data_IF_259407974269
#
_entry.id   IF_259407974269
#
_cell.length_a   1.000
_cell.length_b   1.000
_cell.length_c   1.000
_cell.angle_alpha   90.00
_cell.angle_beta   90.00
_cell.angle_gamma   90.00
#
_symmetry.space_group_name_H-M   'P 1'
#
loop_
_entity.id
_entity.type
_entity.pdbx_description
1 polymer ?
#
# COMPACT_ATOMS: atom_id res chain seq x y z
N UNK A 1 32.55 -4.65 13.65
CA UNK A 1 32.67 -3.25 12.14
C UNK A 1 32.46 -3.68 10.95
N UNK A 2 31.53 -2.99 10.37
CA UNK A 2 31.64 -3.46 9.00
C UNK A 2 32.09 -1.91 8.12
N UNK A 3 32.98 -2.22 6.86
CA UNK A 3 33.95 -1.03 6.00
C UNK A 3 33.08 -1.65 4.51
N UNK A 4 32.25 -1.52 4.23
CA UNK A 4 32.04 -1.09 3.05
C UNK A 4 32.46 -0.57 1.74
N UNK A 5 32.00 -0.49 0.33
CA UNK A 5 32.04 0.72 -0.57
C UNK A 5 30.95 1.68 -0.42
N UNK A 6 29.91 1.29 -0.12
CA UNK A 6 28.69 2.26 0.54
C UNK A 6 28.64 2.63 1.63
N UNK A 7 28.93 1.67 2.52
CA UNK A 7 28.15 2.11 3.98
C UNK A 7 29.37 1.45 5.26
N UNK A 8 29.80 2.05 5.88
CA UNK A 8 30.38 2.01 7.60
C UNK A 8 29.11 1.44 8.74
N UNK A 9 29.34 1.23 9.43
CA UNK A 9 28.71 1.01 10.77
C UNK A 9 29.74 0.19 11.70
N UNK A 10 29.56 0.47 12.82
CA UNK A 10 30.44 -0.48 14.00
C UNK A 10 29.29 -0.73 15.22
N UNK A 11 29.46 -1.40 15.93
CA UNK A 11 28.32 -1.72 16.67
C UNK A 11 29.48 -1.86 18.42
N UNK A 12 30.43 -1.27 18.40
CA UNK A 12 31.66 -1.65 19.49
C UNK A 12 31.08 -1.26 20.97
N UNK A 13 30.19 0.18 20.68
CA UNK A 13 29.32 0.04 22.34
C UNK A 13 28.61 -0.65 22.18
N UNK A 14 27.78 -1.70 21.76
CA UNK A 14 26.84 -2.62 21.74
C UNK A 14 27.51 -4.22 22.19
N UNK A 15 28.62 -4.68 22.08
CA UNK A 15 29.02 -5.51 21.92
C UNK A 15 30.32 -5.83 23.03
N UNK A 16 30.36 -6.41 24.16
CA UNK A 16 31.17 -6.67 24.87
C UNK A 16 32.27 -7.10 24.61
N UNK A 17 33.73 -6.60 24.81
CA UNK A 17 35.04 -6.10 24.31
C UNK A 17 36.02 -7.69 25.32
N UNK A 18 35.06 -8.29 25.79
CA UNK A 18 35.79 -9.52 26.26
C UNK A 18 35.14 -10.75 25.49
N UNK A 19 34.08 -10.77 25.56
CA UNK A 19 33.15 -12.18 24.96
C UNK A 19 33.00 -11.89 23.05
N UNK A 20 33.07 -10.93 23.06
CA UNK A 20 32.64 -10.41 21.20
C UNK A 20 31.81 -10.91 20.90
N UNK A 21 30.43 -10.30 22.29
CA UNK A 21 29.09 -11.05 21.42
C UNK A 21 27.88 -9.66 21.60
N UNK A 22 27.42 -9.37 20.78
CA UNK A 22 26.40 -8.14 20.45
C UNK A 22 25.27 -8.44 21.40
N UNK A 23 24.84 -7.05 22.24
CA UNK A 23 23.59 -7.20 22.64
C UNK A 23 22.34 -6.91 21.90
N UNK A 24 21.91 -7.47 20.83
CA UNK A 24 20.78 -7.04 20.27
C UNK A 24 19.45 -8.24 20.60
N UNK A 25 18.12 -7.39 20.86
CA UNK A 25 16.88 -8.18 21.51
C UNK A 25 16.62 -8.76 20.32
N UNK A 26 16.39 -10.24 20.51
CA UNK A 26 15.90 -10.93 19.86
C UNK A 26 13.84 -10.91 19.74
N UNK A 27 13.09 -11.28 18.67
CA UNK A 27 11.94 -11.63 19.10
C UNK A 27 11.15 -12.54 20.20
N UNK A 28 10.11 -11.84 21.24
CA UNK A 28 9.89 -13.27 21.48
C UNK A 28 9.35 -14.66 20.96
N UNK A 29 8.44 -14.18 19.92
CA UNK A 29 7.85 -15.04 19.23
C UNK A 29 8.79 -15.62 18.18
N UNK A 30 8.67 -17.08 18.43
CA UNK A 30 9.59 -17.97 17.26
C UNK A 30 9.13 -18.13 15.55
N UNK A 31 9.55 -17.91 14.71
CA UNK A 31 10.58 -17.95 14.43
C UNK A 31 11.14 -16.30 14.74
N UNK A 32 9.86 -15.96 13.93
CA UNK A 32 9.59 -14.45 14.41
C UNK A 32 8.76 -13.57 14.21
N UNK A 33 8.16 -12.44 14.52
CA UNK A 33 6.69 -12.29 14.37
C UNK A 33 6.47 -11.96 12.81
N UNK A 34 4.72 -12.29 12.62
CA UNK A 34 4.58 -12.11 11.37
C UNK A 34 4.98 -10.55 10.52
N UNK A 35 5.90 -11.34 9.28
CA UNK A 35 6.56 -10.14 8.86
C UNK A 35 5.50 -9.89 6.90
N UNK A 36 5.69 -8.72 7.00
CA UNK A 36 4.62 -8.23 5.94
C UNK A 36 5.51 -7.27 5.03
N UNK A 37 5.83 -7.66 3.70
CA UNK A 37 6.92 -6.81 2.47
C UNK A 37 6.23 -5.93 1.61
N UNK A 38 6.19 -4.63 1.54
CA UNK A 38 5.76 -4.00 0.30
C UNK A 38 5.80 -4.15 -1.12
N UNK A 39 5.22 -4.24 -1.97
CA UNK A 39 5.87 -3.91 -3.51
C UNK A 39 4.90 -2.65 -4.05
N UNK A 40 5.81 -1.94 -3.99
CA UNK A 40 5.28 -0.50 -4.90
C UNK A 40 5.99 -0.27 -6.50
N UNK A 41 5.92 -1.61 -7.21
CA UNK A 41 6.40 -1.57 -8.57
C UNK A 41 6.15 -2.79 -9.39
N UNK A 42 5.67 -2.54 -10.34
CA UNK A 42 5.55 -3.89 -11.21
C UNK A 42 7.19 -4.93 -11.21
N UNK A 43 6.65 -6.35 -10.83
CA UNK A 43 7.78 -7.04 -11.08
C UNK A 43 8.72 -7.07 -9.81
N UNK A 44 7.93 -6.46 -8.28
CA UNK A 44 8.12 -6.23 -7.19
C UNK A 44 9.41 -6.84 -6.48
N UNK A 45 10.86 -6.22 -6.26
CA UNK A 45 11.69 -7.40 -6.00
C UNK A 45 11.72 -8.15 -4.38
N UNK A 46 10.77 -6.81 -3.43
CA UNK A 46 10.11 -7.46 -2.47
C UNK A 46 9.40 -8.29 -2.27
N UNK A 47 8.53 -8.10 -3.11
CA UNK A 47 7.13 -9.16 -3.23
C UNK A 47 8.01 -10.77 -4.10
N UNK A 48 8.56 -10.84 -4.79
CA UNK A 48 9.43 -12.01 -5.17
C UNK A 48 10.50 -12.51 -3.53
N UNK A 49 10.94 -12.04 -3.26
CA UNK A 49 11.48 -12.27 -1.48
C UNK A 49 10.31 -12.58 -0.69
N UNK A 50 9.58 -11.89 -0.35
CA UNK A 50 8.08 -12.40 0.21
C UNK A 50 7.99 -13.54 -0.20
N UNK A 51 7.53 -13.97 -2.00
CA UNK A 51 7.08 -15.35 -2.11
C UNK A 51 7.84 -16.41 -1.30
N UNK A 52 8.99 -16.16 -1.49
CA UNK A 52 9.85 -17.17 -1.44
C UNK A 52 10.48 -17.26 0.00
N UNK A 53 9.96 -16.69 0.87
CA UNK A 53 10.15 -16.65 2.55
C UNK A 53 8.89 -16.99 3.21
N UNK A 54 7.33 -16.91 2.35
CA UNK A 54 6.44 -16.99 3.30
C UNK A 54 6.07 -15.74 4.04
N UNK A 55 6.50 -14.60 3.41
CA UNK A 55 6.11 -13.44 4.49
C UNK A 55 4.77 -12.72 3.35
N UNK A 56 4.12 -11.91 3.98
CA UNK A 56 2.66 -11.73 3.45
C UNK A 56 2.93 -10.51 2.65
N UNK A 57 2.37 -11.02 1.51
CA UNK A 57 2.32 -9.61 0.50
C UNK A 57 1.48 -8.07 0.84
N UNK A 58 1.88 -7.07 0.83
CA UNK A 58 1.50 -5.93 1.05
C UNK A 58 1.64 -4.88 -0.41
N UNK A 59 0.79 -4.64 -0.53
CA UNK A 59 0.66 -3.70 -2.15
C UNK A 59 0.60 -2.02 -1.69
N UNK A 60 1.15 -1.22 -2.33
CA UNK A 60 1.16 0.09 -1.51
C UNK A 60 -0.08 0.86 -2.16
N UNK A 61 -0.36 1.79 -1.24
CA UNK A 61 -1.55 2.13 -1.94
C UNK A 61 -1.28 3.45 -3.29
N UNK A 62 0.10 3.79 -3.72
CA UNK A 62 0.55 4.58 -4.50
C UNK A 62 0.58 3.94 -6.09
N UNK A 63 0.01 3.16 -6.31
CA UNK A 63 0.08 1.92 -7.45
C UNK A 63 -1.49 1.71 -7.88
N UNK A 64 -1.38 1.70 -9.47
CA UNK A 64 -2.93 1.50 -10.14
C UNK A 64 -3.17 0.11 -10.33
N UNK A 65 -4.37 -0.44 -10.32
CA UNK A 65 -4.98 -1.50 -10.47
C UNK A 65 -3.93 -2.50 -10.97
N UNK A 66 -3.83 -2.09 -12.09
CA UNK A 66 -3.14 -3.23 -12.83
C UNK A 66 -1.91 -3.46 -12.12
N UNK A 67 -1.08 -2.79 -11.55
CA UNK A 67 -0.08 -2.49 -11.17
C UNK A 67 0.11 -3.97 -9.79
N UNK A 68 -1.49 -3.43 -9.05
CA UNK A 68 -1.91 -4.32 -7.79
C UNK A 68 -1.92 -6.06 -8.75
N UNK A 69 -2.13 -6.56 -9.62
CA UNK A 69 -2.65 -7.41 -10.26
C UNK A 69 -0.91 -8.19 -10.46
N UNK A 70 -0.34 -7.53 -11.13
CA UNK A 70 0.90 -7.72 -11.02
C UNK A 70 2.14 -7.94 -9.72
N UNK A 71 1.40 -7.42 -8.71
CA UNK A 71 2.42 -7.66 -7.38
C UNK A 71 1.67 -8.75 -7.02
N UNK A 72 0.36 -9.42 -7.16
CA UNK A 72 0.39 -10.33 -6.64
C UNK A 72 0.75 -11.86 -7.46
N UNK A 73 1.00 -11.69 -8.73
CA UNK A 73 1.29 -12.98 -9.91
C UNK A 73 3.12 -12.77 -9.37
N UNK A 74 3.47 -11.47 -9.40
CA UNK A 74 4.90 -11.71 -9.04
C UNK A 74 5.04 -12.51 -7.50
N UNK A 75 4.46 -11.92 -6.75
CA UNK A 75 4.68 -12.59 -5.20
C UNK A 75 4.32 -14.07 -5.11
N UNK A 76 3.21 -14.21 -6.16
CA UNK A 76 2.51 -15.77 -6.43
C UNK A 76 3.51 -16.62 -6.66
N UNK A 77 3.94 -16.23 -8.24
CA UNK A 77 4.71 -17.11 -8.71
C UNK A 77 6.13 -17.23 -8.20
N UNK A 78 6.53 -16.49 -7.03
CA UNK A 78 8.20 -16.64 -6.36
C UNK A 78 7.73 -17.66 -5.45
N UNK A 79 6.27 -17.68 -4.47
CA UNK A 79 6.38 -18.31 -3.60
C UNK A 79 6.08 -20.00 -4.46
N UNK A 80 4.97 -20.31 -5.28
CA UNK A 80 5.19 -21.31 -6.03
C UNK A 80 6.40 -21.69 -6.24
N UNK A 81 7.24 -21.04 -7.21
CA UNK A 81 8.90 -21.59 -7.13
C UNK A 81 9.38 -21.92 -5.96
N UNK A 82 9.37 -21.40 -5.00
CA UNK A 82 9.09 -21.70 -3.52
C UNK A 82 8.88 -23.11 -2.81
N UNK A 83 7.89 -23.59 -3.52
CA UNK A 83 7.42 -24.83 -2.86
C UNK A 83 5.69 -24.57 -1.80
N UNK A 84 5.52 -23.28 -2.10
CA UNK A 84 4.52 -22.77 -1.28
C UNK A 84 3.35 -22.07 -1.97
N UNK A 85 2.20 -22.27 -0.77
CA UNK A 85 0.76 -22.28 -1.72
C UNK A 85 0.44 -20.20 -1.08
N UNK A 86 0.41 -20.17 -2.66
CA UNK A 86 0.03 -18.28 -2.40
C UNK A 86 -1.36 -18.40 -1.95
N UNK A 87 -1.51 -17.69 -0.64
CA UNK A 87 -3.35 -17.30 0.10
C UNK A 87 -3.83 -15.75 -0.45
N UNK A 88 -4.46 -15.42 -1.33
CA UNK A 88 -4.96 -14.25 -1.45
C UNK A 88 -5.50 -13.73 -0.38
N UNK A 89 -6.04 -14.53 0.92
CA UNK A 89 -6.42 -13.94 2.54
C UNK A 89 -5.09 -13.51 2.68
N UNK A 90 -4.16 -13.87 2.96
CA UNK A 90 -2.65 -12.97 3.38
C UNK A 90 -2.86 -11.89 2.45
N UNK A 91 -2.80 -11.46 1.39
CA UNK A 91 -2.65 -10.02 0.61
C UNK A 91 -3.00 -9.00 1.76
N UNK A 92 -2.41 -8.08 1.49
CA UNK A 92 -3.20 -6.61 2.03
C UNK A 92 -2.74 -5.76 1.21
N UNK A 93 -3.52 -4.99 0.60
CA UNK A 93 -3.64 -3.95 -0.25
C UNK A 93 -4.65 -2.61 0.43
N UNK A 94 -3.40 -1.95 0.30
CA UNK A 94 -3.56 -0.34 0.87
C UNK A 94 -4.13 0.75 -0.02
N UNK A 95 -4.98 1.42 -0.03
CA UNK A 95 -5.48 2.50 -0.77
C UNK A 95 -5.81 3.78 0.08
N UNK A 96 -5.51 4.97 -0.68
CA UNK A 96 -6.15 6.33 -0.15
C UNK A 96 -7.36 6.29 -0.60
N UNK A 97 -8.42 6.80 0.83
CA UNK A 97 -9.78 6.63 0.85
C UNK A 97 -10.14 7.28 1.39
N UNK A 98 -11.61 8.56 0.38
CA UNK A 98 -12.07 9.79 1.71
C UNK A 98 -13.30 9.61 1.96
N UNK A 99 -14.16 9.68 2.36
CA UNK A 99 -15.71 9.74 2.32
C UNK A 99 -15.97 11.09 2.86
N UNK A 100 -17.51 11.83 2.13
CA UNK A 100 -18.21 12.54 2.69
C UNK A 100 -19.07 12.32 2.10
N UNK A 101 -20.23 13.16 2.67
CA UNK A 101 -22.44 12.61 2.53
C UNK A 101 -22.08 13.13 0.96
N UNK A 102 -21.39 13.79 0.18
CA UNK A 102 -21.50 13.96 -1.01
C UNK A 102 -20.41 13.24 -2.07
N UNK A 103 -20.23 12.72 -3.24
CA UNK A 103 -19.29 12.78 -3.96
C UNK A 103 -18.51 14.08 -4.40
N UNK A 104 -19.18 15.15 -4.69
CA UNK A 104 -18.77 16.58 -5.43
C UNK A 104 -17.64 16.68 -3.66
N UNK A 105 -18.23 16.79 -2.59
CA UNK A 105 -17.63 17.46 -1.62
C UNK A 105 -16.33 16.50 -0.94
N UNK A 106 -16.62 15.76 -1.27
CA UNK A 106 -15.53 14.21 -0.74
C UNK A 106 -13.91 14.72 -1.80
N UNK A 107 -14.56 14.79 -3.68
CA UNK A 107 -13.87 15.17 -4.42
C UNK A 107 -12.66 16.44 -3.89
N UNK A 108 -13.48 17.41 -4.28
CA UNK A 108 -13.12 18.88 -3.47
C UNK A 108 -12.15 18.60 -2.15
N UNK A 109 -12.54 18.43 -1.05
CA UNK A 109 -11.56 17.75 0.17
C UNK A 109 -10.48 16.72 -0.14
N UNK A 110 -10.62 16.01 -0.86
CA UNK A 110 -9.72 15.09 -1.15
C UNK A 110 -8.05 16.12 -1.93
N UNK A 111 -8.67 16.61 -2.62
CA UNK A 111 -7.68 17.81 -3.80
C UNK A 111 -6.87 18.49 -2.53
N UNK A 112 -7.72 18.94 -1.58
CA UNK A 112 -6.98 19.96 -0.76
C UNK A 112 -6.42 19.65 0.64
N UNK A 113 -6.95 18.72 1.09
CA UNK A 113 -6.65 18.03 2.35
C UNK A 113 -5.15 17.19 2.18
N UNK A 114 -5.16 16.37 3.49
CA UNK A 114 -3.67 16.05 3.47
C UNK A 114 -3.45 14.88 2.86
N UNK A 115 -4.59 14.02 2.17
CA UNK A 115 -4.67 13.35 1.23
C UNK A 115 -3.92 13.60 -0.42
N UNK A 116 -4.38 14.86 -0.87
CA UNK A 116 -3.73 15.16 -2.05
C UNK A 116 -2.26 15.89 -1.63
N UNK A 117 -2.38 16.53 -0.21
CA UNK A 117 -1.13 17.35 -0.30
C UNK A 117 -0.08 16.07 -0.24
N UNK A 118 -0.37 14.84 0.26
CA UNK A 118 0.45 14.07 0.37
C UNK A 118 0.88 13.00 -1.21
N UNK A 119 0.10 13.17 -2.14
CA UNK A 119 0.60 13.04 -3.26
C UNK A 119 1.00 14.08 -4.23
N UNK A 120 1.18 15.26 -4.09
CA UNK A 120 1.60 16.35 -4.29
C UNK A 120 3.35 16.08 -3.95
N UNK A 121 3.25 15.88 -2.41
CA UNK A 121 4.51 15.84 -2.12
C UNK A 121 5.29 14.76 -2.47
N UNK A 122 4.61 13.64 -2.10
CA UNK A 122 5.44 12.41 -2.91
C UNK A 122 6.15 12.39 -4.58
N UNK A 123 4.84 13.22 -5.49
CA UNK A 123 5.53 13.33 -6.52
C UNK A 123 6.34 14.56 -6.32
N UNK A 124 7.08 15.17 -5.97
CA UNK A 124 7.82 16.51 -5.93
C UNK A 124 9.04 15.45 -5.90
N UNK A 125 8.75 14.35 -4.85
CA UNK A 125 10.01 13.43 -4.19
C UNK A 125 10.89 12.93 -5.75
N UNK A 126 9.48 12.20 -6.43
CA UNK A 126 9.67 11.35 -7.68
C UNK A 126 10.43 12.12 -8.85
N UNK A 127 10.14 13.18 -8.83
CA UNK A 127 10.18 14.05 -10.31
C UNK A 127 12.02 14.52 -9.46
N UNK A 128 12.65 14.38 -8.50
CA UNK A 128 14.29 14.49 -8.36
C UNK A 128 14.77 13.51 -8.93
N UNK A 129 14.49 12.68 -9.03
CA UNK A 129 15.35 11.38 -9.26
C UNK A 129 14.34 10.03 -10.44
N UNK A 130 13.43 9.48 -10.02
CA UNK A 130 13.01 8.11 -10.55
C UNK A 130 11.71 8.75 -11.70
N UNK A 131 11.50 10.47 -11.27
CA UNK A 131 9.97 10.45 -11.95
C UNK A 131 8.70 9.57 -11.50
N UNK A 132 7.73 10.37 -12.21
CA UNK A 132 6.72 9.50 -11.43
C UNK A 132 5.76 8.30 -12.26
N UNK A 133 6.91 7.19 -12.11
CA UNK A 133 6.29 6.29 -12.68
C UNK A 133 5.53 4.95 -12.15
N UNK A 134 5.73 5.19 -10.67
CA UNK A 134 5.11 4.45 -9.44
C UNK A 134 3.89 4.73 -9.63
N UNK A 135 2.73 5.68 -9.77
CA UNK A 135 1.94 6.19 -9.93
C UNK A 135 1.40 5.74 -11.25
N UNK A 136 1.85 5.87 -12.57
CA UNK A 136 1.20 5.22 -13.78
C UNK A 136 0.64 3.86 -14.23
N UNK A 137 -0.16 3.89 -14.35
CA UNK A 137 -0.96 3.16 -15.33
C UNK A 137 -0.27 2.09 -16.57
N UNK A 138 -0.35 3.26 -17.31
CA UNK A 138 1.10 3.16 -18.76
C UNK A 138 2.34 3.85 -18.04
N UNK A 139 3.11 3.07 -18.74
CA UNK A 139 4.62 3.97 -18.56
C UNK A 139 5.07 4.69 -19.31
N UNK A 140 4.30 4.63 -20.62
CA UNK A 140 4.53 5.73 -21.26
C UNK A 140 3.76 7.26 -21.29
N UNK A 141 2.64 7.11 -20.84
CA UNK A 141 2.09 8.45 -19.79
C UNK A 141 3.16 9.35 -19.64
N UNK A 142 3.16 10.56 -20.48
CA UNK A 142 3.89 11.85 -19.73
C UNK A 142 3.42 11.99 -18.28
N UNK A 143 4.63 12.26 -17.59
CA UNK A 143 4.42 12.54 -16.28
C UNK A 143 3.40 14.36 -15.88
N UNK A 144 3.69 14.77 -17.08
CA UNK A 144 2.66 16.05 -16.54
C UNK A 144 1.24 15.53 -16.62
N UNK A 145 0.85 14.53 -17.35
CA UNK A 145 -0.66 14.02 -17.06
C UNK A 145 -0.60 13.02 -16.00
N UNK A 146 0.68 12.85 -15.12
CA UNK A 146 0.57 12.31 -13.62
C UNK A 146 0.12 13.31 -12.72
N UNK A 147 -0.97 13.50 -13.03
CA UNK A 147 -1.13 14.77 -11.48
C UNK A 147 -2.83 14.66 -10.47
N UNK A 148 -3.11 15.67 -10.02
CA UNK A 148 -4.17 15.47 -9.38
C UNK A 148 -5.31 14.47 -9.50
N UNK A 149 -5.95 15.19 -10.76
CA UNK A 149 -7.05 14.30 -11.65
C UNK A 149 -6.75 13.00 -11.84
N UNK A 150 -5.31 12.76 -12.39
CA UNK A 150 -5.11 11.29 -12.71
C UNK A 150 -4.97 10.61 -11.42
N UNK A 151 -4.40 11.11 -10.23
CA UNK A 151 -4.58 10.23 -9.03
C UNK A 151 -5.91 10.19 -8.53
N UNK A 152 -6.56 10.82 -8.59
CA UNK A 152 -8.32 10.69 -8.17
C UNK A 152 -9.05 9.68 -9.18
N UNK A 153 -8.85 9.79 -10.25
CA UNK A 153 -8.93 8.53 -10.96
C UNK A 153 -8.36 7.07 -10.59
N UNK A 154 -6.87 7.02 -10.41
CA UNK A 154 -6.44 5.50 -10.14
C UNK A 154 -6.09 5.63 -9.31
N UNK A 155 -5.95 6.15 -8.48
CA UNK A 155 -5.43 5.88 -6.62
C UNK A 155 -5.87 6.08 -5.71
N UNK A 156 -6.61 7.61 -5.78
CA UNK A 156 -7.54 7.88 -4.29
C UNK A 156 -9.15 7.93 -4.35
N UNK A 157 -9.38 7.19 -4.07
CA UNK A 157 -10.60 6.70 -3.58
C UNK A 157 -11.46 7.76 -2.84
N UNK A 158 -11.82 8.62 -3.61
CA UNK A 158 -12.69 10.02 -2.87
C UNK A 158 -14.27 9.76 -3.53
N UNK A 159 -15.36 10.00 -2.69
CA UNK A 159 -16.91 9.74 -2.77
C UNK A 159 -17.66 9.96 -1.85
N UNK A 160 -18.95 9.29 -2.30
CA UNK A 160 -19.56 8.98 -1.05
C UNK A 160 -19.53 7.31 -0.90
N UNK A 161 -20.52 6.87 -0.02
CA UNK A 161 -20.12 5.70 0.42
C UNK A 161 -20.67 4.74 -0.89
N UNK A 162 -21.75 4.93 -1.92
CA UNK A 162 -22.01 4.43 -2.82
C UNK A 162 -20.73 4.67 -4.64
N UNK A 163 -20.64 5.40 -4.46
CA UNK A 163 -19.47 5.67 -5.12
C UNK A 163 -17.66 4.99 -5.14
N UNK A 164 -17.49 5.15 -3.87
CA UNK A 164 -16.19 4.44 -3.19
C UNK A 164 -16.42 2.92 -3.46
N UNK A 165 -17.92 2.29 -2.85
CA UNK A 165 -18.05 1.14 -2.82
C UNK A 165 -17.78 0.56 -4.70
N UNK A 166 -18.50 0.81 -5.45
CA UNK A 166 -18.07 1.06 -6.50
C UNK A 166 -16.75 1.06 -7.09
N UNK A 167 -16.09 1.76 -6.98
CA UNK A 167 -14.86 1.84 -6.99
C UNK A 167 -13.64 0.91 -6.80
N UNK A 168 -14.47 0.33 -5.31
CA UNK A 168 -13.36 -0.63 -4.45
C UNK A 168 -14.28 -1.97 -5.69
N UNK A 169 -15.04 -2.52 -5.70
CA UNK A 169 -15.52 -3.78 -6.49
C UNK A 169 -15.17 -3.65 -7.50
N UNK A 170 -14.54 -2.24 -8.44
CA UNK A 170 -14.12 -2.27 -10.15
C UNK A 170 -12.38 -2.87 -9.59
N UNK A 171 -12.05 -2.31 -8.48
CA UNK A 171 -10.46 -3.00 -8.10
C UNK A 171 -10.19 -4.13 -8.05
N UNK A 172 -11.49 -4.62 -6.95
CA UNK A 172 -11.28 -6.46 -6.92
C UNK A 172 -11.85 -6.89 -8.03
N UNK A 173 -12.52 -6.52 -9.25
CA UNK A 173 -12.57 -7.03 -10.87
C UNK A 173 -11.06 -7.27 -11.68
N UNK A 174 -10.10 -6.06 -11.23
CA UNK A 174 -8.82 -5.73 -11.61
C UNK A 174 -7.84 -6.73 -11.17
N UNK A 175 -7.80 -6.89 -10.00
CA UNK A 175 -6.83 -7.07 -9.47
C UNK A 175 -6.95 -8.51 -8.85
N UNK A 176 -8.02 -9.00 -8.67
CA UNK A 176 -8.80 -9.89 -7.88
C UNK A 176 -8.56 -10.12 -6.54
N UNK A 177 -9.23 -10.79 -5.97
CA UNK A 177 -9.67 -10.69 -4.09
C UNK A 177 -8.18 -10.44 -3.25
N UNK A 178 -8.86 -9.78 -2.62
CA UNK A 178 -7.30 -9.96 -1.61
C UNK A 178 -8.12 -9.67 -0.19
N UNK A 179 -7.40 -10.48 0.97
CA UNK A 179 -8.09 -10.90 2.40
C UNK A 179 -7.88 -9.19 3.02
N UNK A 180 -7.26 -8.13 2.93
CA UNK A 180 -7.41 -7.40 4.08
C UNK A 180 -7.10 -6.00 2.84
N UNK A 181 -8.48 -4.76 3.10
CA UNK A 181 -8.13 -3.51 2.81
C UNK A 181 -7.47 -2.57 3.73
N UNK A 182 -6.50 -1.79 3.29
CA UNK A 182 -5.61 -0.98 4.49
C UNK A 182 -5.88 0.39 3.95
N UNK A 183 -6.76 0.86 4.91
CA UNK A 183 -6.98 2.36 4.86
C UNK A 183 -5.53 2.82 5.54
N UNK A 184 -5.65 3.95 4.38
CA UNK A 184 -3.97 4.85 4.64
C UNK A 184 -4.65 6.13 5.45
N UNK A 185 -3.66 6.10 6.57
CA UNK A 185 -3.87 7.24 7.68
C UNK A 185 -3.04 8.39 6.97
N UNK A 186 -3.85 10.11 7.30
CA UNK A 186 -2.75 11.15 6.60
C UNK A 186 -3.12 12.00 7.95
N UNK A 187 -2.46 13.55 7.86
CA UNK A 187 -2.79 13.79 8.98
C UNK A 187 -4.33 14.80 9.06
N UNK A 188 -4.59 15.09 10.35
CA UNK A 188 -5.88 15.76 10.23
C UNK A 188 -6.20 16.98 10.73
N UNK A 189 -5.67 17.35 9.24
CA UNK A 189 -5.84 18.71 8.98
C UNK A 189 -7.21 19.25 9.20
N UNK A 190 -7.95 18.30 8.93
CA UNK A 190 -9.68 18.87 9.21
C UNK A 190 -10.31 17.44 10.24
N UNK A 191 -9.83 17.69 11.71
CA UNK A 191 -10.51 16.87 12.41
C UNK A 191 -11.92 15.78 12.14
N UNK A 192 -12.81 17.23 11.81
CA UNK A 192 -14.34 17.06 11.80
C UNK A 192 -14.64 15.97 10.52
N UNK A 193 -14.19 16.25 9.55
CA UNK A 193 -14.21 15.63 8.22
C UNK A 193 -13.47 14.15 8.18
N UNK A 194 -12.38 13.93 9.10
CA UNK A 194 -11.67 12.74 9.12
C UNK A 194 -12.57 11.93 10.08
N UNK A 195 -13.15 12.18 10.85
CA UNK A 195 -13.72 11.71 12.19
C UNK A 195 -15.05 11.28 11.64
N UNK A 196 -15.99 12.19 10.22
CA UNK A 196 -17.12 12.00 9.42
C UNK A 196 -16.50 10.33 8.47
N UNK A 197 -15.32 10.65 7.95
CA UNK A 197 -14.79 9.77 6.99
C UNK A 197 -14.56 8.24 7.78
N UNK A 198 -13.90 8.49 8.74
CA UNK A 198 -13.56 7.31 9.53
C UNK A 198 -15.47 6.53 9.66
N UNK A 199 -16.52 7.33 10.51
CA UNK A 199 -17.71 6.38 10.58
C UNK A 199 -18.67 6.00 9.26
N UNK A 200 -18.12 6.70 8.20
CA UNK A 200 -18.92 6.38 6.90
C UNK A 200 -18.12 5.46 6.69
N UNK A 201 -16.75 5.50 6.65
CA UNK A 201 -16.15 3.70 6.00
C UNK A 201 -16.42 2.79 7.43
N UNK A 202 -16.48 2.44 8.70
CA UNK A 202 -16.62 1.66 9.23
C UNK A 202 -18.37 1.14 9.83
N UNK A 203 -18.94 2.34 9.61
CA UNK A 203 -20.60 1.76 9.75
C UNK A 203 -21.45 1.88 8.88
N UNK A 204 -21.13 2.45 7.17
CA UNK A 204 -21.95 2.02 6.10
C UNK A 204 -20.83 1.24 5.04
N UNK A 205 -19.62 1.38 4.70
CA UNK A 205 -18.96 0.96 3.60
C UNK A 205 -18.59 -0.21 3.75
N UNK A 206 -17.80 -0.32 4.96
CA UNK A 206 -17.14 -1.54 5.83
C UNK A 206 -18.23 -2.70 5.25
N UNK A 207 -19.03 -2.91 5.61
CA UNK A 207 -19.99 -3.88 5.74
C UNK A 207 -21.09 -4.09 4.32
N UNK A 208 -21.03 -2.86 4.07
CA UNK A 208 -21.45 -3.17 2.45
C UNK A 208 -20.58 -3.69 1.37
N UNK A 209 -19.52 -3.40 1.64
CA UNK A 209 -18.15 -4.37 1.11
C UNK A 209 -17.99 -5.81 0.97
N UNK A 210 -18.13 -5.35 2.82
CA UNK A 210 -18.11 -6.95 2.88
C UNK A 210 -19.21 -8.18 2.60
N UNK A 211 -20.13 -7.71 2.30
CA UNK A 211 -21.62 -8.27 1.81
C UNK A 211 -21.11 -8.61 0.35
N UNK A 212 -20.93 -7.33 -0.55
CA UNK A 212 -20.80 -8.20 -2.00
C UNK A 212 -19.54 -8.69 -2.38
N UNK A 213 -18.80 -8.83 -1.89
CA UNK A 213 -17.45 -9.59 -1.82
C UNK A 213 -17.51 -10.80 -1.84
N UNK A 214 -18.17 -11.12 0.06
CA UNK A 214 -18.34 -12.53 0.48
C UNK A 214 -19.58 -12.94 -0.70
N UNK A 215 -20.45 -12.34 -1.73
CA UNK A 215 -21.09 -12.98 -2.03
C UNK A 215 -20.67 -13.16 -3.79
N UNK A 216 -19.73 -12.74 -3.97
CA UNK A 216 -19.15 -12.96 -5.68
C UNK A 216 -18.52 -14.41 -5.49
N UNK A 217 -18.53 -15.14 -6.71
CA UNK A 217 -18.08 -16.79 -6.53
C UNK A 217 -16.06 -16.32 -6.33
#
# INVERSE_FOLDING_TARGET
NHEGEFWQFSLEQFVDDETQIGFIHKPLQQPHPPIAMPGMSRASHSLKVAGRRGFAPFSAALVAGNVLADNWDTYAGAATDAGRQPDRNEWRVARAIFLADTSAETVRLARSNSVGKNYEYIATLMDKGLGRRIFKRDLDMPDTDCNMDYWLTEQIIAGDVDAVLRRLLALVDECGRFGTLVLMGFDWDDKEAWLRNLDLFANELMPALNQAVGSRP
#
